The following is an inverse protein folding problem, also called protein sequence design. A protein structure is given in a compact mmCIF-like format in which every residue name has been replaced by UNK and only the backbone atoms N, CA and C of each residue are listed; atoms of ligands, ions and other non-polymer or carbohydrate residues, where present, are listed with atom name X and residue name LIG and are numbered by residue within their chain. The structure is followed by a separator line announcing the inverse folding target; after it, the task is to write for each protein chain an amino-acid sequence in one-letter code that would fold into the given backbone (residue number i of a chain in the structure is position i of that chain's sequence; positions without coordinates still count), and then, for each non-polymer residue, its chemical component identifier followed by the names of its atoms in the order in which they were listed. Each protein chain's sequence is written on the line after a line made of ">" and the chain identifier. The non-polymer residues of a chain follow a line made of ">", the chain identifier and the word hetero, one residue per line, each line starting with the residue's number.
data_IF_768879888881
#
_entry.id   IF_768879888881
#
_cell.length_a   1.000
_cell.length_b   1.000
_cell.length_c   1.000
_cell.angle_alpha   90.00
_cell.angle_beta   90.00
_cell.angle_gamma   90.00
#
_symmetry.space_group_name_H-M   'P 1'
#
loop_
_entity.id
_entity.type
_entity.pdbx_description
1 polymer ?
#
# COMPACT_ATOMS: atom_id res chain seq x y z
N UNK A 1 4.28 16.57 -24.26
CA UNK A 1 3.51 16.18 -24.35
C UNK A 1 2.62 14.71 -24.53
N UNK A 2 3.66 14.10 -25.04
CA UNK A 2 3.77 12.33 -25.12
C UNK A 2 3.82 11.51 -24.34
N UNK A 3 4.81 11.69 -23.60
CA UNK A 3 5.02 10.95 -21.92
C UNK A 3 3.94 11.17 -21.02
N UNK A 4 3.46 12.66 -21.13
CA UNK A 4 2.20 12.62 -19.97
C UNK A 4 0.71 12.14 -20.47
N UNK A 5 0.53 12.31 -21.64
CA UNK A 5 -0.34 11.39 -22.45
C UNK A 5 0.06 9.71 -22.10
N UNK A 6 1.02 8.95 -22.40
CA UNK A 6 1.08 8.15 -22.57
C UNK A 6 0.74 7.18 -20.65
N UNK A 7 1.37 8.29 -19.77
CA UNK A 7 0.87 7.74 -18.22
C UNK A 7 -0.20 7.41 -18.17
N UNK A 8 -1.09 8.69 -18.26
CA UNK A 8 -2.51 8.65 -18.33
C UNK A 8 -3.25 7.65 -19.02
N UNK A 9 -2.84 6.70 -19.80
CA UNK A 9 -3.40 5.64 -20.95
C UNK A 9 -3.04 4.69 -19.83
N UNK A 10 -1.83 4.37 -19.22
CA UNK A 10 -1.47 2.97 -18.84
C UNK A 10 -2.15 3.88 -17.04
N UNK A 11 -2.48 4.80 -16.06
CA UNK A 11 -3.51 4.98 -15.36
C UNK A 11 -4.95 4.18 -15.44
N UNK A 12 -5.28 4.81 -16.87
CA UNK A 12 -6.83 4.79 -17.43
C UNK A 12 -6.69 2.87 -17.54
N UNK A 13 -5.74 2.50 -18.13
CA UNK A 13 -6.48 0.88 -18.53
C UNK A 13 -5.97 0.01 -16.57
N UNK A 14 -5.52 0.71 -15.96
CA UNK A 14 -5.52 -0.02 -14.70
C UNK A 14 -6.66 0.34 -13.55
N UNK A 15 -7.31 1.09 -14.34
CA UNK A 15 -8.41 2.13 -13.21
C UNK A 15 -9.99 1.16 -13.45
N UNK A 16 -9.95 0.91 -14.42
CA UNK A 16 -10.85 0.42 -15.88
C UNK A 16 -11.08 -1.20 -15.85
N UNK A 17 -9.94 -1.76 -15.01
CA UNK A 17 -10.11 -3.36 -14.72
C UNK A 17 -10.70 -3.40 -13.43
N UNK A 18 -11.62 -4.36 -13.81
CA UNK A 18 -12.21 -4.83 -12.42
C UNK A 18 -11.03 -5.22 -11.11
N UNK A 19 -10.35 -5.50 -11.51
CA UNK A 19 -9.23 -6.07 -10.09
C UNK A 19 -8.55 -4.62 -9.53
N UNK A 20 -8.77 -3.22 -9.87
CA UNK A 20 -8.87 -2.26 -9.36
C UNK A 20 -9.72 -2.11 -8.08
N UNK A 21 -11.08 -2.28 -8.69
CA UNK A 21 -11.96 -1.97 -7.40
C UNK A 21 -11.85 -3.70 -6.92
N UNK A 22 -11.71 -4.21 -6.89
CA UNK A 22 -11.45 -5.30 -6.08
C UNK A 22 -10.40 -5.02 -5.10
N UNK A 23 -9.40 -4.48 -5.62
CA UNK A 23 -7.93 -3.91 -4.55
C UNK A 23 -8.76 -3.06 -3.32
N UNK A 24 -9.69 -1.88 -3.88
CA UNK A 24 -10.54 -1.10 -2.88
C UNK A 24 -10.68 -1.29 -1.92
N UNK A 25 -11.89 -2.72 -2.45
CA UNK A 25 -12.95 -3.59 -1.33
C UNK A 25 -11.56 -4.15 -0.26
N UNK A 26 -10.81 -4.95 -0.88
CA UNK A 26 -10.36 -5.81 -0.15
C UNK A 26 -9.22 -4.88 0.96
N UNK A 27 -8.65 -3.87 0.75
CA UNK A 27 -7.96 -2.89 1.42
C UNK A 27 -9.45 -2.58 2.69
N UNK A 28 -10.17 -2.44 2.56
CA UNK A 28 -11.46 -1.81 3.13
C UNK A 28 -11.51 -3.21 4.06
N UNK A 29 -11.78 -4.10 3.97
CA UNK A 29 -12.23 -5.38 4.50
C UNK A 29 -10.97 -5.66 5.46
N UNK A 30 -9.66 -5.85 4.74
CA UNK A 30 -8.86 -6.11 5.97
C UNK A 30 -8.52 -5.09 7.05
N UNK A 31 -9.14 -3.91 6.24
CA UNK A 31 -9.30 -2.80 7.72
C UNK A 31 -9.99 -3.60 8.89
N UNK A 32 -11.45 -3.79 8.44
CA UNK A 32 -12.21 -3.70 9.05
C UNK A 32 -12.22 -5.33 9.95
N UNK A 33 -11.39 -6.21 9.90
CA UNK A 33 -10.68 -7.21 10.04
C UNK A 33 -9.82 -6.98 11.14
N UNK A 34 -9.02 -6.28 11.25
CA UNK A 34 -8.20 -5.51 12.42
C UNK A 34 -8.91 -4.89 13.43
N UNK A 35 -8.03 -5.83 14.66
CA UNK A 35 -8.56 -5.66 16.15
C UNK A 35 -8.31 -4.03 16.42
N UNK A 36 -9.59 -3.23 17.21
CA UNK A 36 -9.73 -2.23 17.74
C UNK A 36 -10.14 -2.32 19.15
N UNK A 37 -10.61 -3.15 19.53
CA UNK A 37 -11.19 -3.45 20.99
C UNK A 37 -10.64 -4.31 21.89
N UNK A 38 -10.45 -4.56 22.75
CA UNK A 38 -9.77 -5.29 23.87
C UNK A 38 -10.79 -5.73 25.30
N UNK A 39 -11.46 -7.05 25.40
CA UNK A 39 -12.45 -7.00 26.43
C UNK A 39 -10.71 -6.89 27.78
N UNK A 40 -10.76 -6.54 28.88
CA UNK A 40 -10.03 -6.94 29.82
C UNK A 40 -9.95 -8.10 30.84
N UNK A 41 -11.47 -8.44 30.65
CA UNK A 41 -11.94 -9.30 31.48
C UNK A 41 -11.87 -10.95 31.05
N UNK A 42 -11.62 -11.07 29.55
CA UNK A 42 -11.63 -12.23 29.21
C UNK A 42 -10.27 -12.11 28.33
N UNK A 43 -9.74 -11.01 28.13
CA UNK A 43 -8.60 -11.06 27.12
C UNK A 43 -8.29 -11.35 25.59
N UNK A 44 -10.10 -11.13 25.02
CA UNK A 44 -10.56 -11.05 23.96
C UNK A 44 -10.40 -9.91 23.14
N UNK A 45 -10.00 -10.28 22.00
CA UNK A 45 -9.75 -8.92 21.29
C UNK A 45 -10.64 -8.75 20.33
N UNK A 46 -10.98 -7.72 20.05
CA UNK A 46 -12.65 -7.38 19.01
C UNK A 46 -12.05 -6.56 17.77
N UNK A 47 -12.63 -7.37 16.75
CA UNK A 47 -12.63 -6.26 15.26
C UNK A 47 -14.05 -5.51 15.22
N UNK A 48 -13.67 -4.73 13.90
CA UNK A 48 -14.76 -3.76 13.66
C UNK A 48 -16.61 -5.01 13.33
N UNK A 49 -16.00 -5.74 12.74
CA UNK A 49 -16.94 -6.46 12.42
C UNK A 49 -17.26 -7.52 13.12
N UNK A 50 -16.95 -7.75 14.39
CA UNK A 50 -17.55 -8.54 15.82
C UNK A 50 -18.25 -7.13 16.38
N UNK A 51 -17.82 -5.90 16.58
CA UNK A 51 -18.49 -5.05 17.32
C UNK A 51 -19.92 -4.59 16.78
N UNK A 52 -19.75 -4.77 15.22
CA UNK A 52 -21.15 -4.04 14.18
C UNK A 52 -22.40 -5.28 14.56
N UNK A 53 -21.63 -6.65 15.44
CA UNK A 53 -23.03 -7.94 15.52
C UNK A 53 -22.92 -7.87 16.97
N UNK A 54 -22.64 -7.49 17.21
CA UNK A 54 -22.95 -7.22 19.09
C UNK A 54 -24.32 -6.26 19.47
N UNK A 55 -24.78 -6.56 20.23
CA UNK A 55 -25.97 -5.93 21.07
C UNK A 55 -25.80 -4.39 21.66
N UNK A 56 -26.26 -3.45 21.61
CA UNK A 56 -26.32 -2.28 21.78
C UNK A 56 -25.20 -2.18 23.09
N UNK A 57 -25.98 -2.40 24.32
CA UNK A 57 -25.40 -2.63 25.43
C UNK A 57 -24.01 -2.93 25.80
N UNK A 58 -23.60 -4.00 25.09
CA UNK A 58 -22.10 -4.31 24.98
C UNK A 58 -21.29 -3.58 24.84
N UNK A 59 -21.83 -3.10 23.24
CA UNK A 59 -21.07 -2.38 22.10
C UNK A 59 -20.61 -1.35 23.00
N UNK A 60 -21.27 -0.20 23.72
CA UNK A 60 -21.59 0.89 24.44
C UNK A 60 -20.22 0.45 25.51
N UNK A 61 -20.46 -0.75 26.26
CA UNK A 61 -19.30 -1.27 27.70
C UNK A 61 -17.79 -1.04 27.02
N UNK A 62 -17.77 -1.97 25.99
CA UNK A 62 -16.34 -2.07 25.27
C UNK A 62 -15.82 -1.14 25.01
N UNK A 63 -16.49 -0.14 24.49
CA UNK A 63 -15.97 1.07 23.44
C UNK A 63 -15.48 1.99 24.22
N UNK A 64 -16.19 2.43 25.36
CA UNK A 64 -16.25 2.66 26.56
C UNK A 64 -15.09 2.64 27.25
N UNK A 65 -14.61 1.43 28.04
CA UNK A 65 -13.45 1.02 28.24
C UNK A 65 -12.51 0.97 27.58
N UNK A 66 -12.42 0.95 25.96
CA UNK A 66 -11.20 0.82 25.18
C UNK A 66 -11.17 2.50 24.82
N UNK A 67 -11.73 3.33 25.42
CA UNK A 67 -11.84 4.52 24.68
C UNK A 67 -11.65 4.83 23.08
N UNK A 68 -12.62 3.62 22.73
CA UNK A 68 -12.42 3.78 21.20
C UNK A 68 -13.16 4.14 20.52
N UNK A 69 -12.93 5.43 19.95
CA UNK A 69 -13.51 6.44 19.34
C UNK A 69 -13.10 6.52 17.35
N UNK A 70 -14.26 7.04 17.08
CA UNK A 70 -14.00 6.57 15.28
C UNK A 70 -12.83 7.73 15.16
N UNK A 71 -12.06 8.77 15.81
CA UNK A 71 -11.07 9.85 15.75
C UNK A 71 -9.42 8.71 16.18
N UNK A 72 -9.87 8.41 17.25
CA UNK A 72 -8.34 7.31 17.68
C UNK A 72 -8.39 6.33 16.71
N UNK A 73 -9.36 5.34 16.16
CA UNK A 73 -9.06 4.32 15.51
C UNK A 73 -8.87 4.79 14.01
N UNK A 74 -9.59 5.98 13.38
CA UNK A 74 -9.08 6.21 12.36
C UNK A 74 -7.64 6.65 12.31
N UNK A 75 -6.82 7.27 13.14
CA UNK A 75 -5.90 7.86 13.26
C UNK A 75 -4.30 7.22 13.19
N UNK A 76 -5.04 5.87 14.38
CA UNK A 76 -3.78 4.72 14.66
C UNK A 76 -4.17 3.73 14.13
N UNK A 77 -5.21 3.27 13.74
CA UNK A 77 -5.50 2.68 12.50
C UNK A 77 -5.53 0.70 13.13
N UNK A 78 -6.48 0.39 12.72
CA UNK A 78 -5.99 -1.49 12.96
C UNK A 78 -4.79 -1.70 11.99
N UNK A 79 -3.55 -1.60 12.02
CA UNK A 79 -2.52 -1.51 11.24
C UNK A 79 -1.95 -3.13 11.09
N UNK A 80 -2.94 -4.10 11.97
CA UNK A 80 -1.77 -5.93 12.25
C UNK A 80 -1.90 -6.20 10.76
N UNK A 81 -3.07 -6.47 9.66
CA UNK A 81 -2.92 -6.99 8.85
C UNK A 81 -2.93 -6.16 7.52
N UNK A 82 -3.03 -5.02 7.43
CA UNK A 82 -2.91 -4.38 6.26
C UNK A 82 -1.62 -3.95 6.14
N UNK A 83 -0.40 -4.18 6.90
CA UNK A 83 0.84 -3.96 6.95
C UNK A 83 1.29 -5.49 6.23
N UNK A 84 1.14 -6.43 5.84
CA UNK A 84 0.91 -7.69 5.43
C UNK A 84 0.70 -8.03 4.27
N UNK A 85 -0.64 -7.90 3.76
CA UNK A 85 -0.62 -7.72 2.58
C UNK A 85 -0.87 -6.09 1.63
N UNK A 86 -0.54 -5.05 1.93
CA UNK A 86 -0.59 -3.64 1.87
C UNK A 86 -0.05 -3.76 0.20
N UNK A 87 0.75 -4.50 -0.16
CA UNK A 87 1.66 -4.77 -1.58
C UNK A 87 1.26 -6.24 -2.16
N UNK A 88 0.64 -7.14 -1.63
CA UNK A 88 0.30 -7.85 -2.56
C UNK A 88 -1.40 -7.23 -2.94
N UNK A 89 -2.26 -6.19 -2.57
CA UNK A 89 -3.39 -5.47 -3.35
C UNK A 89 -3.18 -4.79 -3.68
N UNK A 90 -1.98 -3.58 -3.51
CA UNK A 90 -2.04 -2.65 -4.21
C UNK A 90 -1.07 -2.84 -5.75
N UNK A 91 -0.50 -4.06 -5.25
CA UNK A 91 0.39 -4.30 -7.02
C UNK A 91 -0.95 -5.13 -8.09
N UNK A 92 -1.83 -5.61 -7.59
CA UNK A 92 -2.40 -7.15 -8.25
C UNK A 92 -3.39 -5.64 -9.94
N UNK A 93 -3.22 -5.00 -9.60
CA UNK A 93 -4.02 -4.46 -11.08
C UNK A 93 -2.99 -4.44 -12.51
N UNK A 94 -1.88 -3.49 -11.33
CA UNK A 94 -0.20 -3.72 -12.72
C UNK A 94 0.31 -4.80 -13.13
N UNK A 95 0.35 -6.22 -12.14
CA UNK A 95 0.86 -7.58 -11.90
C UNK A 95 0.03 -8.07 -13.16
N UNK A 96 -1.83 -7.91 -12.63
CA UNK A 96 -2.71 -8.38 -14.16
C UNK A 96 -2.25 -7.47 -15.53
N UNK A 97 -2.05 -6.69 -15.67
CA UNK A 97 -1.94 -6.01 -17.17
C UNK A 97 -0.53 -6.56 -17.49
N UNK A 98 0.74 -6.29 -16.28
CA UNK A 98 1.87 -6.81 -16.93
C UNK A 98 2.40 -8.33 -17.52
N UNK A 99 1.47 -8.94 -16.92
CA UNK A 99 1.66 -10.89 -17.31
C UNK A 99 0.45 -10.86 -18.41
N UNK A 100 -0.02 -10.31 -18.60
CA UNK A 100 -1.00 -10.09 -20.10
C UNK A 100 -0.03 -9.42 -20.92
N UNK A 101 0.24 -8.24 -21.17
CA UNK A 101 1.15 -7.71 -21.87
C UNK A 101 2.15 -8.41 -22.15
N UNK A 102 3.19 -9.34 -21.52
CA UNK A 102 3.59 -9.95 -21.37
C UNK A 102 3.64 -11.48 -22.22
N UNK A 103 2.19 -12.15 -22.00
CA UNK A 103 1.70 -13.21 -22.94
C UNK A 103 1.67 -12.48 -23.92
N UNK A 104 1.15 -11.88 -24.37
CA UNK A 104 0.52 -10.94 -25.51
C UNK A 104 1.59 -10.62 -26.71
N UNK A 105 2.92 -10.44 -25.97
CA UNK A 105 3.82 -10.35 -26.98
C UNK A 105 3.72 -8.88 -27.54
N UNK A 106 2.80 -7.86 -26.38
CA UNK A 106 2.71 -6.35 -26.69
C UNK A 106 3.31 -5.55 -26.19
N UNK A 107 4.86 -5.66 -25.58
CA UNK A 107 5.67 -5.23 -24.49
C UNK A 107 6.48 -4.45 -25.78
N UNK A 108 6.74 -5.57 -26.95
CA UNK A 108 8.02 -5.19 -27.97
C UNK A 108 7.21 -4.18 -28.51
N UNK A 109 6.01 -4.31 -28.83
CA UNK A 109 5.52 -3.32 -29.65
C UNK A 109 5.56 -1.71 -28.84
N UNK A 110 5.01 -1.93 -27.84
CA UNK A 110 5.07 -0.61 -26.52
C UNK A 110 6.60 0.10 -26.68
N UNK A 111 7.56 -1.07 -26.71
CA UNK A 111 8.98 -0.34 -26.16
C UNK A 111 9.12 0.06 -27.53
N UNK A 112 9.24 -0.19 -28.85
CA UNK A 112 9.63 0.26 -30.48
C UNK A 112 8.65 1.78 -30.28
N UNK A 113 7.51 1.75 -29.83
CA UNK A 113 7.02 2.90 -30.11
C UNK A 113 7.69 3.92 -29.18
N UNK A 114 7.84 3.88 -27.83
CA UNK A 114 8.30 5.31 -26.99
C UNK A 114 9.67 5.15 -26.63
N UNK A 115 10.75 3.98 -26.92
CA UNK A 115 11.76 4.19 -26.59
C UNK A 115 11.73 2.92 -25.03
N UNK A 116 12.75 2.30 -24.73
CA UNK A 116 13.06 1.68 -23.38
C UNK A 116 12.52 2.38 -22.60
N UNK A 117 13.40 3.66 -22.03
CA UNK A 117 13.38 4.69 -21.26
C UNK A 117 12.19 4.87 -20.89
N UNK A 118 11.56 5.89 -21.51
CA UNK A 118 10.24 6.17 -21.55
C UNK A 118 9.11 5.17 -20.98
N UNK A 119 9.32 3.50 -21.90
CA UNK A 119 8.20 2.86 -21.22
C UNK A 119 8.50 2.49 -19.50
N UNK A 120 9.70 2.13 -19.28
CA UNK A 120 9.75 1.82 -17.92
C UNK A 120 8.98 2.40 -16.92
N UNK A 121 9.79 4.03 -17.43
CA UNK A 121 9.21 5.45 -16.63
C UNK A 121 7.77 5.56 -16.54
N UNK A 122 6.99 5.23 -17.86
CA UNK A 122 5.69 5.79 -17.66
C UNK A 122 5.13 4.23 -16.81
N UNK A 123 5.40 2.91 -16.46
CA UNK A 123 4.77 1.88 -16.13
C UNK A 123 5.32 1.89 -14.74
N UNK A 124 6.69 2.58 -14.48
CA UNK A 124 6.99 2.81 -13.04
C UNK A 124 5.95 4.08 -12.19
N UNK A 125 5.54 4.88 -12.97
CA UNK A 125 5.05 6.10 -12.58
C UNK A 125 3.47 5.90 -12.18
N UNK A 126 3.05 5.41 -12.95
CA UNK A 126 1.59 4.72 -13.52
C UNK A 126 1.19 3.72 -12.28
N UNK A 127 2.44 2.72 -12.55
CA UNK A 127 2.17 1.74 -11.05
C UNK A 127 2.20 2.64 -9.92
N UNK A 128 2.79 3.26 -9.40
CA UNK A 128 3.29 3.66 -8.32
C UNK A 128 1.67 4.85 -7.64
N UNK A 129 1.77 5.55 -8.63
CA UNK A 129 0.07 6.51 -8.78
C UNK A 129 -0.75 5.65 -8.53
N UNK A 130 -1.53 4.77 -9.28
CA UNK A 130 -2.48 3.56 -9.27
C UNK A 130 -2.62 3.34 -7.60
N UNK A 131 -1.33 2.59 -6.96
CA UNK A 131 -1.15 2.06 -5.47
C UNK A 131 -1.36 2.62 -4.66
N UNK A 132 -0.93 4.50 -4.62
CA UNK A 132 -1.19 5.36 -3.91
C UNK A 132 -3.10 5.66 -4.00
N UNK A 133 -3.64 5.83 -4.68
CA UNK A 133 -4.84 5.80 -4.99
C UNK A 133 -5.85 4.89 -4.87
N UNK A 134 -5.35 3.53 -4.69
CA UNK A 134 -5.59 1.99 -4.02
C UNK A 134 -5.75 2.63 -2.41
N UNK A 135 -4.97 2.44 -1.99
CA UNK A 135 -4.59 3.02 -0.47
C UNK A 135 -5.42 3.92 0.13
N UNK A 136 -5.27 5.23 -0.76
CA UNK A 136 -5.84 6.48 0.00
C UNK A 136 -7.22 6.30 0.27
N UNK A 137 -8.16 5.61 -1.15
CA UNK A 137 -9.14 5.69 -1.28
C UNK A 137 -10.46 4.11 -0.47
N UNK A 138 -9.17 3.31 -0.43
CA UNK A 138 -9.84 2.33 0.47
C UNK A 138 -9.67 2.17 2.17
N UNK A 139 -8.63 2.93 2.83
CA UNK A 139 -8.66 3.70 3.84
C UNK A 139 -9.50 4.58 3.86
N UNK A 140 -9.50 5.49 2.92
CA UNK A 140 -10.84 6.48 3.01
C UNK A 140 -12.22 5.91 2.99
N UNK A 141 -12.70 5.00 2.34
CA UNK A 141 -13.85 4.17 2.68
C UNK A 141 -13.81 3.69 4.06
N UNK A 142 -12.86 2.86 4.77
CA UNK A 142 -12.69 2.35 5.86
C UNK A 142 -12.89 3.82 7.19
N UNK A 143 -12.18 4.77 6.97
CA UNK A 143 -13.30 6.11 7.42
C UNK A 143 -14.45 6.72 7.57
N UNK A 144 -15.11 6.37 6.41
CA UNK A 144 -16.70 6.40 6.60
C UNK A 144 -17.68 5.03 7.28
N UNK A 145 -16.84 4.53 7.25
CA UNK A 145 -17.41 2.94 7.78
C UNK A 145 -17.58 3.19 9.31
N UNK A 146 -16.48 3.63 9.71
CA UNK A 146 -16.00 3.80 10.99
C UNK A 146 -16.74 5.16 11.58
N UNK A 147 -17.04 5.86 10.91
CA UNK A 147 -18.02 7.27 11.44
C UNK A 147 -19.15 6.76 11.60
N UNK A 148 -19.85 6.05 10.64
CA UNK A 148 -21.03 5.40 10.87
C UNK A 148 -21.14 4.48 12.26
N UNK A 149 -20.46 3.54 12.29
CA UNK A 149 -20.94 2.54 13.36
C UNK A 149 -20.31 2.74 14.63
N UNK A 150 -19.08 3.36 14.94
CA UNK A 150 -18.30 4.06 15.79
C UNK A 150 -18.97 5.21 16.79
N UNK A 151 -18.61 5.83 17.95
CA UNK A 151 -19.00 7.23 18.46
C UNK A 151 -18.18 8.13 17.94
N UNK A 152 -18.42 9.16 17.77
CA UNK A 152 -17.75 10.28 16.98
C UNK A 152 -17.08 10.55 17.99
N UNK A 153 -15.48 10.78 17.86
CA UNK A 153 -14.61 11.19 19.40
C UNK A 153 -14.18 12.87 19.03
N UNK A 154 -13.71 13.17 19.87
CA UNK A 154 -13.03 14.47 19.63
C UNK A 154 -12.66 15.39 18.42
N UNK A 155 -13.53 15.63 18.04
CA UNK A 155 -13.25 16.27 16.53
C UNK A 155 -12.56 16.05 15.29
N UNK A 156 -12.16 15.22 14.76
CA UNK A 156 -11.96 15.27 13.15
C UNK A 156 -12.51 15.87 12.73
N UNK A 157 -11.09 16.72 12.94
CA UNK A 157 -10.47 17.74 11.63
C UNK A 157 -10.47 17.76 10.34
N UNK A 158 -11.12 18.40 9.52
CA UNK A 158 -10.66 17.99 7.71
C UNK A 158 -8.85 18.21 7.68
N UNK A 159 -8.14 18.75 8.35
CA UNK A 159 -6.65 18.61 8.25
C UNK A 159 -6.33 17.25 8.73
N UNK A 160 -6.59 16.72 9.72
CA UNK A 160 -6.49 15.34 10.14
C UNK A 160 -6.61 14.11 8.92
N UNK A 161 -7.74 14.32 8.73
CA UNK A 161 -8.27 13.50 7.47
C UNK A 161 -6.92 13.69 6.54
N UNK A 162 -6.80 14.57 5.65
CA UNK A 162 -6.07 14.95 4.56
C UNK A 162 -4.38 14.23 4.96
N UNK A 163 -4.24 14.84 5.87
CA UNK A 163 -2.78 14.24 6.49
C UNK A 163 -2.80 12.82 6.34
N UNK A 164 -4.10 11.45 7.45
CA UNK A 164 -3.66 10.41 6.93
C UNK A 164 -4.01 9.60 5.60
N UNK A 165 -5.12 10.42 4.88
CA UNK A 165 -4.79 10.02 3.46
C UNK A 165 -3.77 10.15 2.66
N UNK A 166 -3.29 11.19 2.86
CA UNK A 166 -2.04 11.12 2.88
C UNK A 166 -0.74 10.47 2.95
N UNK A 167 -0.77 10.53 3.85
CA UNK A 167 -0.01 8.79 4.74
C UNK A 167 -0.28 7.64 3.60
N UNK A 168 -1.38 7.34 3.59
CA UNK A 168 -1.63 5.89 3.46
C UNK A 168 -1.76 6.13 1.68
N UNK A 169 -1.40 7.05 1.33
CA UNK A 169 -1.11 7.20 -0.29
C UNK A 169 0.29 6.90 -0.88
N UNK A 170 0.96 7.56 0.26
CA UNK A 170 2.75 6.93 0.55
C UNK A 170 2.85 6.47 0.61
N UNK A 171 2.18 5.47 1.46
CA UNK A 171 2.38 4.21 1.78
C UNK A 171 2.05 3.02 0.75
N UNK A 172 1.11 3.29 -0.28
CA UNK A 172 0.73 2.38 -1.14
C UNK A 172 1.47 2.61 -2.06
N UNK A 173 2.18 3.98 -2.81
CA UNK A 173 3.08 4.03 -3.32
C UNK A 173 4.86 3.31 -3.10
N UNK A 174 5.22 3.46 -1.97
CA UNK A 174 6.42 2.89 -1.55
C UNK A 174 6.14 0.88 -1.50
N UNK A 175 4.74 0.45 -1.05
CA UNK A 175 4.68 -0.55 -1.03
C UNK A 175 4.84 -1.39 -2.58
N UNK A 176 4.44 -0.65 -3.61
CA UNK A 176 4.79 -1.53 -4.91
C UNK A 176 6.16 -1.81 -5.79
N UNK A 177 7.06 -0.94 -5.00
CA UNK A 177 8.36 -0.91 -5.53
C UNK A 177 8.78 -1.96 -6.14
N UNK A 178 8.83 -3.14 -4.70
CA UNK A 178 9.33 -4.38 -4.78
C UNK A 178 8.57 -5.15 -6.17
N UNK A 179 7.88 -4.93 -6.10
CA UNK A 179 6.71 -6.03 -7.50
C UNK A 179 7.08 -5.63 -8.61
N UNK A 180 7.42 -3.99 -8.51
CA UNK A 180 7.75 -3.51 -9.73
C UNK A 180 8.66 -4.28 -10.16
N UNK A 181 9.94 -3.78 -9.77
CA UNK A 181 11.25 -4.92 -9.87
C UNK A 181 10.94 -5.98 -10.15
N UNK A 182 10.14 -6.45 -9.74
CA UNK A 182 10.23 -8.31 -9.88
C UNK A 182 9.50 -8.08 -11.10
N UNK A 183 8.34 -7.47 -11.57
CA UNK A 183 7.87 -7.93 -12.68
C UNK A 183 9.07 -7.83 -13.53
N UNK A 184 9.63 -7.27 -13.67
CA UNK A 184 10.60 -7.00 -15.13
C UNK A 184 11.73 -8.42 -15.23
N UNK A 185 11.43 -9.26 -13.93
CA UNK A 185 12.60 -10.57 -13.81
C UNK A 185 11.66 -12.12 -14.45
N UNK A 186 10.86 -12.01 -13.12
CA UNK A 186 9.63 -13.04 -13.59
C UNK A 186 8.30 -12.75 -14.52
N UNK A 187 8.34 -14.13 -15.02
CA UNK A 187 6.92 -14.33 -16.11
C UNK A 187 5.54 -15.21 -15.07
N UNK A 188 6.01 -15.71 -13.97
CA UNK A 188 4.84 -16.24 -13.19
C UNK A 188 3.81 -14.79 -12.21
N UNK A 189 3.22 -14.01 -12.63
CA UNK A 189 2.48 -13.39 -11.57
C UNK A 189 1.64 -13.88 -10.37
N UNK A 190 2.02 -15.17 -9.81
CA UNK A 190 1.46 -15.52 -8.23
C UNK A 190 3.14 -15.12 -7.67
N UNK A 191 4.30 -15.64 -8.35
CA UNK A 191 5.61 -15.23 -7.88
C UNK A 191 5.72 -14.05 -7.21
N UNK A 192 5.40 -12.94 -8.58
CA UNK A 192 5.36 -11.66 -8.36
C UNK A 192 4.78 -10.89 -7.43
N UNK A 193 3.84 -11.58 -7.31
CA UNK A 193 2.40 -10.65 -6.01
C UNK A 193 3.36 -11.61 -4.65
N UNK A 194 3.36 -12.72 -4.65
CA UNK A 194 3.76 -13.52 -3.10
C UNK A 194 5.05 -13.15 -2.62
N UNK A 195 6.41 -12.81 -3.44
CA UNK A 195 7.95 -12.67 -3.01
C UNK A 195 7.64 -11.38 -2.26
N UNK A 196 7.06 -9.95 -3.06
CA UNK A 196 6.82 -8.78 -2.37
C UNK A 196 6.35 -8.88 -1.04
N UNK A 197 5.45 -9.75 -0.76
CA UNK A 197 4.69 -9.99 0.39
C UNK A 197 5.27 -10.68 1.38
N UNK A 198 6.20 -11.80 1.02
CA UNK A 198 6.63 -12.23 2.09
C UNK A 198 7.97 -11.26 2.59
N UNK A 199 8.66 -10.67 1.73
CA UNK A 199 9.82 -9.62 1.76
C UNK A 199 9.18 -9.02 3.17
N UNK A 200 8.31 -8.14 2.46
CA UNK A 200 8.08 -7.00 3.92
C UNK A 200 7.69 -7.90 5.14
N UNK A 201 6.64 -8.58 5.09
CA UNK A 201 6.64 -9.96 6.28
C UNK A 201 7.81 -9.80 7.13
N UNK A 202 8.58 -10.39 6.49
CA UNK A 202 10.17 -10.89 7.15
C UNK A 202 10.72 -9.74 7.75
N UNK A 203 11.12 -8.65 6.86
CA UNK A 203 11.53 -7.38 6.92
C UNK A 203 10.96 -6.72 7.94
N UNK A 204 9.74 -6.73 8.57
CA UNK A 204 8.87 -5.76 9.41
C UNK A 204 9.32 -6.98 10.75
N UNK A 205 9.00 -8.52 10.73
CA UNK A 205 9.65 -9.06 12.10
C UNK A 205 10.85 -9.01 11.93
N UNK A 206 11.98 -9.06 11.05
CA UNK A 206 13.33 -8.97 11.54
C UNK A 206 13.38 -7.70 11.99
N UNK A 207 13.07 -6.36 12.34
CA UNK A 207 13.27 -5.19 12.32
C UNK A 207 12.44 -5.10 14.22
N UNK A 208 11.37 -5.32 14.48
CA UNK A 208 10.66 -5.78 15.24
C UNK A 208 11.41 -6.54 16.27
N UNK A 209 12.37 -7.04 16.25
CA UNK A 209 13.31 -7.80 17.38
C UNK A 209 14.00 -6.92 18.25
N UNK A 210 13.94 -6.79 19.43
CA UNK A 210 14.60 -6.08 20.41
C UNK A 210 15.86 -5.38 20.16
N UNK A 211 16.91 -6.67 19.65
CA UNK A 211 18.24 -6.06 19.56
C UNK A 211 18.73 -4.85 18.51
N UNK A 212 17.56 -4.89 17.64
CA UNK A 212 17.50 -4.47 16.48
C UNK A 212 16.58 -2.82 16.43
N UNK A 213 15.59 -3.13 17.60
CA UNK A 213 14.51 -1.85 18.18
C UNK A 213 15.32 -0.86 17.99
N UNK A 214 16.34 -0.51 18.47
CA UNK A 214 16.82 0.63 19.37
C UNK A 214 18.02 1.12 17.98
N UNK A 215 17.91 1.09 16.83
CA UNK A 215 18.68 1.56 15.73
C UNK A 215 17.79 2.56 14.93
N UNK A 216 18.22 3.68 14.80
CA UNK A 216 17.65 5.36 14.46
C UNK A 216 17.33 4.68 12.61
N UNK A 217 18.02 4.39 12.19
CA UNK A 217 18.07 3.92 11.02
C UNK A 217 16.52 2.96 10.42
N UNK A 218 16.42 1.95 11.35
CA UNK A 218 15.31 1.21 11.39
C UNK A 218 13.94 2.05 10.86
N UNK A 219 13.48 3.19 11.46
CA UNK A 219 12.92 4.00 11.02
C UNK A 219 12.60 4.38 9.42
N UNK A 220 13.75 4.25 9.17
CA UNK A 220 13.95 4.60 7.64
C UNK A 220 13.78 3.56 6.37
N UNK A 221 14.05 2.27 7.18
CA UNK A 221 13.88 1.37 6.39
C UNK A 221 12.59 0.36 6.49
N UNK A 222 12.11 0.56 7.59
CA UNK A 222 10.98 0.33 7.61
C UNK A 222 9.90 0.10 6.89
N UNK A 223 9.11 -1.25 6.07
CA UNK A 223 8.23 -0.77 4.81
C UNK A 223 6.86 0.31 5.57
N UNK A 224 6.84 0.01 6.20
CA UNK A 224 5.68 0.72 7.49
C UNK A 224 5.58 2.21 7.51
N UNK A 225 6.71 2.77 7.56
CA UNK A 225 7.40 4.01 8.13
C UNK A 225 6.90 5.30 7.01
N UNK A 226 6.62 4.83 5.82
CA UNK A 226 5.35 5.94 4.78
C UNK A 226 4.37 6.04 5.52
N UNK A 227 3.45 5.44 6.15
CA UNK A 227 2.13 5.53 6.86
C UNK A 227 2.22 6.34 8.17
N UNK A 228 3.37 6.75 8.63
CA UNK A 228 3.47 7.92 9.72
C UNK A 228 4.15 8.92 9.61
N UNK A 229 4.38 9.11 8.31
CA UNK A 229 5.15 10.33 7.46
C UNK A 229 5.10 11.36 8.74
N UNK A 230 3.66 11.84 8.63
CA UNK A 230 3.71 13.38 9.53
C UNK A 230 3.34 13.08 10.61
N UNK A 231 3.73 12.02 11.53
CA UNK A 231 4.19 11.90 12.66
C UNK A 231 5.51 11.73 13.14
N UNK A 232 6.38 11.85 12.37
CA UNK A 232 7.87 11.76 12.69
C UNK A 232 8.53 13.22 12.71
N UNK A 233 9.43 13.32 13.03
CA UNK A 233 10.47 14.80 13.08
C UNK A 233 10.35 14.56 12.10
N UNK A 234 10.85 16.32 12.01
CA UNK A 234 11.49 16.76 10.30
C UNK A 234 12.10 16.15 9.50
N UNK A 235 13.83 16.05 10.18
CA UNK A 235 14.83 15.60 9.98
C UNK A 235 14.71 13.78 9.30
N UNK A 236 14.17 12.99 10.17
CA UNK A 236 13.18 11.81 10.06
C UNK A 236 12.49 11.64 8.60
N UNK A 237 11.39 12.23 8.80
CA UNK A 237 10.60 12.93 7.69
C UNK A 237 11.60 12.97 6.19
N UNK A 238 12.83 13.62 5.89
CA UNK A 238 13.16 13.84 4.98
C UNK A 238 14.45 12.51 4.69
N UNK A 239 14.52 11.90 5.78
CA UNK A 239 15.19 10.59 5.66
C UNK A 239 14.18 9.66 5.17
N UNK A 240 13.50 9.05 5.34
CA UNK A 240 12.25 8.45 4.88
C UNK A 240 11.55 8.52 3.13
N UNK A 241 11.70 9.78 3.07
CA UNK A 241 11.15 10.18 1.87
C UNK A 241 12.44 10.21 1.07
N UNK A 242 13.51 10.78 1.10
CA UNK A 242 14.92 10.77 0.47
C UNK A 242 14.77 9.12 -0.23
N UNK A 243 15.01 8.42 1.19
CA UNK A 243 15.31 6.57 0.77
C UNK A 243 14.71 6.30 -0.28
N UNK A 244 12.69 6.07 -0.22
CA UNK A 244 12.22 5.61 -0.98
C UNK A 244 12.12 6.01 -2.20
N UNK A 245 12.00 7.45 -2.67
CA UNK A 245 12.54 8.36 -3.67
C UNK A 245 13.95 7.20 -4.55
N UNK A 246 14.91 7.23 -3.54
CA UNK A 246 15.89 6.38 -4.11
C UNK A 246 15.99 5.25 -4.56
N UNK A 247 14.96 4.46 -3.46
CA UNK A 247 14.24 2.85 -4.00
C UNK A 247 13.48 2.95 -5.07
N UNK A 248 12.80 3.98 -5.56
CA UNK A 248 12.08 3.66 -6.59
C UNK A 248 13.29 4.17 -7.97
N UNK A 249 14.12 4.94 -7.88
CA UNK A 249 14.74 5.49 -8.80
C UNK A 249 15.52 3.65 -9.18
N UNK A 250 15.91 3.21 -7.94
CA UNK A 250 16.94 2.02 -8.12
C UNK A 250 16.03 0.63 -8.61
N UNK A 251 14.67 0.62 -8.36
CA UNK A 251 13.62 -0.27 -8.97
C UNK A 251 13.50 0.02 -10.74
N UNK A 252 12.98 1.19 -11.11
CA UNK A 252 13.54 1.66 -12.04
C UNK A 252 14.87 1.12 -13.06
N UNK A 253 15.55 1.41 -12.45
CA UNK A 253 17.06 1.23 -12.97
C UNK A 253 17.27 -0.26 -13.10
N UNK A 254 17.06 -0.97 -12.34
CA UNK A 254 16.79 -2.41 -12.22
C UNK A 254 16.01 -2.89 -13.43
N UNK A 255 14.48 -2.50 -13.56
CA UNK A 255 14.05 -2.79 -14.21
C UNK A 255 14.62 -2.31 -15.86
N UNK A 256 15.10 -1.31 -16.23
CA UNK A 256 15.71 -0.94 -17.16
C UNK A 256 16.77 -1.94 -17.63
N UNK A 257 17.85 -2.37 -16.95
CA UNK A 257 18.87 -3.31 -17.13
C UNK A 257 18.12 -4.56 -17.47
N UNK A 258 17.53 -4.85 -17.09
CA UNK A 258 16.78 -6.56 -17.20
C UNK A 258 16.30 -6.34 -18.49
N UNK A 259 15.23 -5.42 -18.96
CA UNK A 259 14.51 -4.81 -20.06
C UNK A 259 15.89 -5.04 -21.39
N UNK A 260 16.90 -4.10 -21.18
CA UNK A 260 18.27 -4.23 -22.01
C UNK A 260 18.66 -5.45 -22.43
N UNK A 261 19.31 -6.02 -21.04
CA UNK A 261 19.49 -7.30 -21.65
C UNK A 261 18.75 -8.62 -22.55
N UNK A 262 17.21 -8.67 -22.37
CA UNK A 262 16.58 -9.16 -22.61
C UNK A 262 16.04 -8.76 -24.13
N UNK A 263 16.03 -7.15 -24.68
CA UNK A 263 15.99 -7.29 -25.88
C UNK A 263 16.92 -7.72 -26.38
N UNK A 264 18.28 -7.54 -26.28
CA UNK A 264 19.57 -8.04 -26.95
C UNK A 264 20.10 -8.81 -27.33
N UNK A 265 19.15 -10.37 -26.46
CA UNK A 265 19.16 -11.48 -26.74
C UNK A 265 18.27 -12.11 -27.81
N UNK A 266 17.10 -11.17 -27.97
CA UNK A 266 16.25 -11.64 -28.73
C UNK A 266 15.23 -12.10 -28.34
N UNK A 267 14.92 -12.43 -26.81
CA UNK A 267 13.83 -13.30 -26.18
C UNK A 267 12.87 -12.52 -25.78
#
# INVERSE_FOLDING_TARGET
>A
MLLLYSIYQEIKKMITGYIFYGAIVAVLLINMSGNIAKDFSTSETYNLIQIIGMNSAGKTELLTLNDATCTKIFLHGSQGYLWMFASLLVSAPFVMLMCSAKKNNNIRFEIYRMGKFAYVFTKGVASVLVAGVIMCVGYGLYGIVLSIFLPAGEGLSLWMIVKRLTEMFFYGMSSILLTYCLSAVMKNKYLVLCIPFMANYLLKSLLDRPGLAQMEWRTVINPSSPSYLFSMEYVQRLEVVAFWIGMFALSMFIYYLVLNRRCDCGE
#
